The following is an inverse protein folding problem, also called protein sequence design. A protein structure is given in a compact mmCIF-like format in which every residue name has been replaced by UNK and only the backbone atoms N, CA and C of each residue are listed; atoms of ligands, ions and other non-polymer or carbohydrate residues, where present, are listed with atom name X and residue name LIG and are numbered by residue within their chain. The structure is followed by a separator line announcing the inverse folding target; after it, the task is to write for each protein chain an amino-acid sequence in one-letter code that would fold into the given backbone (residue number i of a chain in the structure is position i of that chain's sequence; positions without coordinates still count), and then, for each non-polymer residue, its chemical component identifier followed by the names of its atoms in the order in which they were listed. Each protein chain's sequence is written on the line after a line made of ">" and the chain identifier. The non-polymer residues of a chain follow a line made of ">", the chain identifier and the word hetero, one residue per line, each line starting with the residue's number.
data_IF_493985033313
#
_entry.id   IF_493985033313
#
_cell.length_a   1.000
_cell.length_b   1.000
_cell.length_c   1.000
_cell.angle_alpha   90.00
_cell.angle_beta   90.00
_cell.angle_gamma   90.00
#
_symmetry.space_group_name_H-M   'P 1'
#
loop_
_entity.id
_entity.type
_entity.pdbx_description
1 polymer ?
#
# COMPACT_ATOMS: atom_id res chain seq x y z
N UNK A 1 -2.16 8.95 -15.78
CA UNK A 1 -2.50 9.20 -14.29
C UNK A 1 -3.88 8.38 -13.81
N UNK A 2 -4.45 8.09 -12.83
CA UNK A 2 -5.54 7.49 -12.27
C UNK A 2 -5.91 8.18 -11.63
N UNK A 3 -7.49 8.36 -11.21
CA UNK A 3 -7.96 9.25 -10.37
C UNK A 3 -9.30 8.40 -10.02
N UNK A 4 -9.30 8.51 -8.54
CA UNK A 4 -10.63 7.73 -7.97
C UNK A 4 -10.35 6.03 -7.89
N UNK A 5 -11.06 5.33 -8.08
CA UNK A 5 -11.19 3.98 -7.88
C UNK A 5 -10.49 3.16 -9.23
N UNK A 6 -9.23 2.81 -8.74
CA UNK A 6 -8.29 1.96 -9.68
C UNK A 6 -9.11 0.20 -9.30
N UNK A 7 -9.31 -0.55 -10.76
CA UNK A 7 -9.66 -1.47 -10.50
C UNK A 7 -8.63 -2.36 -12.31
N UNK A 8 -8.65 -3.55 -12.13
CA UNK A 8 -7.93 -4.38 -13.22
C UNK A 8 -8.54 -4.26 -14.18
N UNK A 9 -9.91 -3.16 -14.82
CA UNK A 9 -10.58 -2.30 -16.01
C UNK A 9 -9.54 -1.32 -16.39
N UNK A 10 -8.79 -0.84 -15.33
CA UNK A 10 -8.40 0.65 -15.21
C UNK A 10 -6.79 0.75 -16.10
N UNK A 11 -6.97 2.01 -16.86
CA UNK A 11 -5.98 1.61 -17.76
C UNK A 11 -4.50 1.84 -16.95
N UNK A 12 -3.25 0.93 -16.85
CA UNK A 12 -2.38 1.02 -16.13
C UNK A 12 -1.25 2.20 -17.48
N UNK A 13 -1.11 3.03 -17.07
CA UNK A 13 -0.22 4.27 -17.60
C UNK A 13 1.31 4.81 -16.74
N UNK A 14 2.08 4.02 -16.53
CA UNK A 14 3.06 4.36 -15.55
C UNK A 14 4.29 5.43 -16.21
N UNK A 15 4.67 6.41 -15.41
CA UNK A 15 5.32 7.56 -15.79
C UNK A 15 6.96 7.19 -15.55
N UNK A 16 7.13 6.30 -14.37
CA UNK A 16 8.15 5.47 -14.24
C UNK A 16 9.21 4.52 -15.12
N UNK A 17 10.23 4.36 -14.83
CA UNK A 17 11.41 3.29 -15.55
C UNK A 17 10.86 1.95 -15.34
N UNK A 18 10.43 1.88 -13.79
CA UNK A 18 10.13 0.21 -13.00
C UNK A 18 8.54 0.32 -13.76
N UNK A 19 7.52 1.18 -13.73
CA UNK A 19 6.64 0.70 -13.67
C UNK A 19 6.10 0.35 -15.34
N UNK A 20 6.93 0.72 -16.30
CA UNK A 20 7.33 0.62 -17.40
C UNK A 20 7.83 -0.98 -17.85
N UNK A 21 8.78 -0.74 -17.12
CA UNK A 21 9.42 -2.43 -17.37
C UNK A 21 8.19 -3.61 -16.91
N UNK A 22 7.82 -3.27 -15.57
CA UNK A 22 6.79 -3.75 -14.80
C UNK A 22 5.68 -4.28 -15.82
N UNK A 23 4.90 -3.30 -16.80
CA UNK A 23 3.78 -3.10 -17.14
C UNK A 23 4.17 -4.39 -19.10
N UNK A 24 5.49 -4.05 -19.31
CA UNK A 24 6.20 -4.65 -20.40
C UNK A 24 5.94 -5.83 -20.25
N UNK A 25 7.01 -6.34 -18.81
CA UNK A 25 6.81 -7.86 -18.33
C UNK A 25 5.33 -8.22 -17.69
N UNK A 26 4.87 -7.77 -17.87
CA UNK A 26 2.95 -8.23 -17.73
C UNK A 26 2.60 -8.61 -19.42
N UNK A 27 2.61 -7.76 -19.62
CA UNK A 27 2.22 -8.54 -21.47
C UNK A 27 2.98 -9.40 -21.94
N UNK A 28 4.08 -9.80 -21.71
CA UNK A 28 4.80 -10.73 -21.66
C UNK A 28 4.54 -12.34 -21.41
N UNK A 29 3.94 -12.16 -20.68
CA UNK A 29 3.12 -13.14 -19.63
C UNK A 29 1.80 -13.58 -20.34
N UNK A 30 1.43 -12.67 -20.16
CA UNK A 30 0.11 -12.72 -20.54
C UNK A 30 -0.15 -13.11 -22.07
N UNK A 31 0.66 -12.69 -22.90
CA UNK A 31 1.09 -13.28 -23.94
C UNK A 31 1.50 -14.56 -24.04
N UNK A 32 2.45 -14.90 -23.54
CA UNK A 32 2.89 -16.74 -23.24
C UNK A 32 2.33 -17.63 -23.24
N UNK A 33 1.03 -17.38 -22.31
CA UNK A 33 -0.04 -18.14 -22.10
C UNK A 33 -0.39 -19.79 -23.25
N UNK A 34 -0.26 -20.90 -22.90
CA UNK A 34 -1.25 -22.08 -23.94
C UNK A 34 -2.24 -22.97 -23.22
N UNK A 35 -2.27 -24.11 -23.78
CA UNK A 35 -2.94 -24.77 -23.47
C UNK A 35 -2.32 -25.41 -21.81
N UNK A 36 -1.16 -25.80 -21.91
CA UNK A 36 -0.61 -26.50 -20.77
C UNK A 36 -0.10 -25.84 -19.52
N UNK A 37 -0.78 -24.29 -19.66
CA UNK A 37 -0.11 -23.46 -18.17
C UNK A 37 -1.17 -22.62 -18.20
N UNK A 38 -1.77 -22.31 -17.07
CA UNK A 38 -2.98 -20.73 -16.73
C UNK A 38 -1.82 -19.90 -16.45
N UNK A 39 -1.83 -18.48 -17.32
CA UNK A 39 -1.00 -17.32 -16.78
C UNK A 39 -2.08 -16.57 -15.75
N UNK A 40 -1.61 -16.20 -14.19
CA UNK A 40 -2.38 -14.93 -13.36
C UNK A 40 -1.28 -13.91 -13.10
N UNK A 41 -2.19 -12.46 -13.32
CA UNK A 41 -0.83 -11.10 -12.76
C UNK A 41 -1.83 -11.00 -11.00
N UNK A 42 -1.03 -10.97 -10.35
CA UNK A 42 -1.47 -10.26 -9.43
C UNK A 42 -0.26 -8.72 -9.23
N UNK A 43 -1.32 -8.24 -9.22
CA UNK A 43 -0.78 -6.46 -8.67
C UNK A 43 -0.88 -6.21 -7.42
N UNK A 44 0.24 -6.06 -6.38
CA UNK A 44 0.19 -5.42 -5.46
C UNK A 44 0.21 -4.25 -5.20
N UNK A 45 -0.59 -3.66 -3.89
CA UNK A 45 0.08 -2.02 -4.13
C UNK A 45 1.08 -1.66 -3.28
N UNK A 46 1.25 -1.37 -1.96
CA UNK A 46 2.31 -1.04 -1.18
C UNK A 46 2.51 -2.02 -0.30
N UNK A 47 3.56 -3.10 -0.58
CA UNK A 47 3.83 -4.11 0.11
C UNK A 47 4.50 -3.75 1.82
N UNK A 48 4.15 -4.10 2.56
CA UNK A 48 5.13 -3.83 3.78
C UNK A 48 5.41 -5.31 4.67
N UNK A 49 5.80 -5.68 5.04
CA UNK A 49 6.37 -6.94 6.02
C UNK A 49 7.79 -6.39 7.01
N UNK A 50 7.81 -7.41 7.63
CA UNK A 50 9.67 -7.21 8.46
C UNK A 50 10.42 -6.81 7.61
N UNK A 51 11.26 -5.58 7.58
CA UNK A 51 12.01 -5.01 6.77
C UNK A 51 11.97 -4.30 5.43
N UNK A 52 10.27 -3.72 5.36
CA UNK A 52 9.46 -2.76 4.62
C UNK A 52 9.62 -1.35 4.76
N UNK A 53 10.73 -1.05 3.43
CA UNK A 53 11.34 0.53 3.48
C UNK A 53 10.52 1.67 3.60
N UNK A 54 8.99 1.73 3.13
CA UNK A 54 7.96 2.37 3.51
C UNK A 54 8.51 2.73 4.95
N UNK A 55 7.48 1.71 5.35
CA UNK A 55 7.03 2.17 6.94
C UNK A 55 8.09 2.03 7.64
N UNK A 56 9.94 1.24 7.58
CA UNK A 56 10.72 2.17 8.40
C UNK A 56 10.89 3.52 7.95
N UNK A 57 10.83 4.03 6.86
CA UNK A 57 10.97 5.70 6.83
C UNK A 57 9.97 6.30 7.14
N UNK A 58 9.15 5.88 7.78
CA UNK A 58 7.82 6.78 8.51
C UNK A 58 8.52 6.54 9.88
N UNK A 59 8.57 4.87 10.59
CA UNK A 59 9.35 4.76 12.18
C UNK A 59 10.37 5.71 11.75
N UNK A 60 11.60 5.79 11.29
CA UNK A 60 12.79 6.81 11.09
C UNK A 60 12.55 8.55 11.05
N UNK A 61 11.24 8.31 10.12
CA UNK A 61 11.21 9.88 10.66
C UNK A 61 10.13 10.18 12.03
N UNK A 62 9.30 9.42 12.70
CA UNK A 62 8.92 9.78 13.77
C UNK A 62 9.67 9.85 14.98
N UNK A 63 10.65 8.71 14.87
CA UNK A 63 11.42 8.64 15.91
C UNK A 63 12.54 9.56 16.16
N UNK A 64 13.03 9.71 14.86
CA UNK A 64 14.42 10.86 14.49
C UNK A 64 14.62 11.74 14.31
N UNK A 65 13.03 12.35 14.07
CA UNK A 65 12.77 13.73 13.53
C UNK A 65 12.62 14.70 14.29
N UNK A 66 12.50 16.09 14.23
CA UNK A 66 11.82 16.90 14.85
C UNK A 66 10.46 16.96 15.19
N UNK A 67 10.13 16.96 16.24
CA UNK A 67 8.31 16.81 16.50
C UNK A 67 7.34 17.79 15.94
N UNK A 68 7.84 19.20 15.55
CA UNK A 68 7.39 20.15 14.71
C UNK A 68 7.53 19.22 13.46
N UNK A 69 8.35 19.12 12.58
CA UNK A 69 8.17 18.17 11.39
C UNK A 69 7.53 17.60 11.31
N UNK A 70 7.09 16.51 12.15
CA UNK A 70 6.17 15.54 11.82
C UNK A 70 5.05 15.71 12.69
N UNK A 71 4.56 16.46 12.82
CA UNK A 71 3.33 17.47 13.38
C UNK A 71 2.86 18.05 11.93
N UNK A 72 3.79 18.29 11.01
CA UNK A 72 3.48 19.65 9.83
C UNK A 72 3.54 18.13 8.82
N UNK A 73 3.78 17.13 8.88
CA UNK A 73 3.92 15.87 7.54
C UNK A 73 2.67 14.74 8.50
N UNK A 74 1.95 15.20 9.34
CA UNK A 74 0.80 14.46 9.89
C UNK A 74 -0.02 15.36 9.33
N UNK A 75 0.29 16.77 9.20
CA UNK A 75 -1.04 17.46 9.70
C UNK A 75 -1.65 17.75 7.38
N UNK A 76 0.13 17.43 6.74
CA UNK A 76 -0.55 17.27 5.32
C UNK A 76 -0.94 16.06 5.10
N UNK A 77 0.07 15.23 5.54
CA UNK A 77 -0.92 13.83 4.71
C UNK A 77 -1.87 13.44 4.99
N UNK A 78 -2.48 13.42 6.17
CA UNK A 78 -4.11 13.46 7.45
C UNK A 78 -4.25 11.90 6.77
N UNK A 79 -5.46 11.90 6.34
CA UNK A 79 -6.27 10.77 6.33
C UNK A 79 -5.64 10.15 4.52
N UNK A 80 -4.51 10.78 3.83
CA UNK A 80 -4.11 10.18 2.54
C UNK A 80 -3.89 8.43 2.57
N UNK A 81 -4.45 7.63 1.78
CA UNK A 81 -4.09 6.82 1.69
C UNK A 81 -2.98 6.45 1.68
N UNK A 82 -1.87 5.06 2.14
CA UNK A 82 -0.98 4.68 2.48
C UNK A 82 -0.98 3.20 1.13
N UNK A 83 -1.52 2.99 1.16
CA UNK A 83 -1.83 1.96 0.35
C UNK A 83 -1.39 0.38 0.22
N UNK A 84 -1.15 0.51 1.70
CA UNK A 84 -0.68 -0.80 2.61
C UNK A 84 -1.12 -2.41 2.40
N UNK A 85 -0.45 -3.17 2.34
CA UNK A 85 -0.67 -4.68 2.20
C UNK A 85 0.20 -5.28 3.16
N UNK A 86 -0.20 -6.30 3.98
CA UNK A 86 0.96 -7.18 4.36
C UNK A 86 1.61 -8.02 3.27
N UNK A 87 2.71 -8.20 3.85
CA UNK A 87 3.79 -9.55 2.49
C UNK A 87 2.55 -10.63 2.88
N UNK A 88 1.94 -10.69 4.00
CA UNK A 88 1.18 -12.25 4.52
C UNK A 88 -0.04 -12.48 3.65
N UNK A 89 -0.68 -11.13 3.28
CA UNK A 89 -1.87 -11.16 2.53
C UNK A 89 -1.59 -11.52 0.92
N UNK A 90 -0.63 -10.89 0.72
CA UNK A 90 0.02 -11.00 -0.68
C UNK A 90 0.03 -12.61 -0.99
N UNK A 91 1.11 -13.22 -0.08
CA UNK A 91 1.47 -14.22 -0.37
C UNK A 91 0.08 -15.55 -0.50
N UNK A 92 -0.64 -15.12 0.83
CA UNK A 92 -1.76 -15.97 1.16
C UNK A 92 -2.47 -15.88 -0.76
N UNK A 93 -2.35 -14.53 -0.80
CA UNK A 93 -3.65 -14.31 -2.49
C UNK A 93 -2.64 -15.20 -3.25
N UNK A 94 -1.21 -15.04 -3.49
CA UNK A 94 -0.70 -15.64 -4.23
C UNK A 94 -1.11 -17.28 -4.29
N UNK A 95 -0.82 -18.04 -3.34
CA UNK A 95 -1.28 -19.37 -3.06
C UNK A 95 -2.66 -19.77 -3.06
N UNK A 96 -3.42 -18.79 -3.20
CA UNK A 96 -5.18 -19.22 -3.05
C UNK A 96 -5.15 -19.12 -4.54
N UNK A 97 -4.57 -18.03 -5.65
CA UNK A 97 -4.50 -18.15 -7.19
C UNK A 97 -3.98 -19.11 -7.42
N UNK A 98 -2.71 -19.86 -6.86
CA UNK A 98 -2.34 -20.85 -7.45
C UNK A 98 -3.12 -22.21 -7.25
N UNK A 99 -3.22 -22.21 -6.16
CA UNK A 99 -4.28 -23.33 -6.18
C UNK A 99 -5.89 -23.76 -6.19
N UNK A 100 -6.38 -22.57 -6.91
CA UNK A 100 -7.66 -22.12 -7.29
C UNK A 100 -7.48 -23.72 -8.67
N UNK A 101 -8.94 -24.31 -8.47
CA UNK A 101 -8.75 -25.61 -10.07
C UNK A 101 -9.46 -24.43 -10.78
N UNK A 102 -9.68 -23.55 -11.13
CA UNK A 102 -9.92 -22.42 -12.06
C UNK A 102 -9.23 -22.43 -12.79
N UNK A 103 -9.05 -22.27 -13.84
CA UNK A 103 -8.68 -22.11 -15.45
C UNK A 103 -9.14 -20.22 -15.47
N UNK A 104 -8.19 -19.09 -15.03
CA UNK A 104 -8.21 -18.28 -15.35
C UNK A 104 -7.67 -16.90 -16.56
N UNK A 105 -7.18 -17.59 -17.34
CA UNK A 105 -6.78 -17.58 -18.77
C UNK A 105 -6.80 -15.83 -18.90
N UNK A 106 -5.14 -15.93 -18.82
CA UNK A 106 -4.71 -13.88 -18.41
C UNK A 106 -5.34 -13.38 -17.71
N UNK A 107 -5.74 -13.99 -16.65
CA UNK A 107 -6.33 -12.59 -15.51
C UNK A 107 -5.28 -12.06 -14.85
N UNK A 108 -5.64 -10.50 -15.02
CA UNK A 108 -5.27 -9.90 -13.78
C UNK A 108 -5.83 -9.08 -12.70
N UNK A 109 -5.19 -9.37 -11.54
CA UNK A 109 -5.71 -8.95 -10.12
C UNK A 109 -5.13 -8.20 -9.07
N UNK A 110 -5.61 -7.13 -8.65
CA UNK A 110 -5.41 -6.64 -7.44
C UNK A 110 -5.65 -6.83 -6.29
N UNK A 111 -4.58 -6.75 -5.53
CA UNK A 111 -4.56 -7.23 -4.19
C UNK A 111 -4.12 -5.58 -2.83
N UNK A 112 -5.05 -4.94 -2.54
CA UNK A 112 -5.01 -3.97 -1.42
C UNK A 112 -5.68 -4.16 -0.55
N UNK A 113 -5.23 -3.36 0.66
CA UNK A 113 -6.49 -3.45 2.27
C UNK A 113 -6.78 -1.90 2.08
N UNK A 114 -6.54 -1.23 1.02
CA UNK A 114 -7.56 -0.12 0.59
C UNK A 114 -9.17 0.10 1.26
N UNK A 115 -9.68 -0.62 1.37
CA UNK A 115 -11.00 -1.14 1.86
C UNK A 115 -11.13 -0.87 3.06
N UNK A 116 -9.73 -1.29 4.05
CA UNK A 116 -9.75 -0.95 5.66
C UNK A 116 -9.55 0.90 6.05
N UNK A 117 -10.89 1.27 6.70
CA UNK A 117 -10.66 3.15 6.63
C UNK A 117 -9.40 3.34 7.62
N UNK A 118 -8.59 2.64 7.90
CA UNK A 118 -7.42 2.85 8.80
C UNK A 118 -5.89 2.46 7.83
N UNK A 119 -6.07 2.36 6.78
CA UNK A 119 -5.19 2.68 5.88
C UNK A 119 -4.78 3.97 4.96
N UNK A 120 -4.40 4.82 6.22
CA UNK A 120 -4.37 5.68 6.01
C UNK A 120 -2.88 6.88 6.67
N UNK A 121 -2.12 7.92 6.38
CA UNK A 121 -1.02 8.37 7.26
C UNK A 121 -1.43 8.80 8.52
N UNK A 122 -2.64 9.25 8.67
CA UNK A 122 -2.82 9.53 10.20
C UNK A 122 -3.31 8.49 10.98
N UNK A 123 -3.56 7.33 11.14
CA UNK A 123 -4.12 5.97 11.49
C UNK A 123 -2.74 5.41 12.10
N UNK A 124 -2.13 5.45 10.52
CA UNK A 124 -1.02 4.34 10.53
C UNK A 124 0.30 4.88 11.15
N UNK A 125 0.57 6.36 11.50
CA UNK A 125 1.27 6.49 12.47
C UNK A 125 0.68 6.85 13.40
N UNK A 126 -0.56 6.84 13.93
CA UNK A 126 -1.19 6.73 15.43
C UNK A 126 -0.42 4.79 16.06
N UNK A 127 -0.64 4.23 15.47
CA UNK A 127 -0.08 3.09 15.81
C UNK A 127 1.19 2.55 15.56
N UNK A 128 1.80 2.93 14.82
CA UNK A 128 3.38 3.36 15.03
C UNK A 128 3.78 4.10 16.50
N UNK A 129 3.13 5.25 16.28
CA UNK A 129 3.55 5.63 17.84
C UNK A 129 3.31 4.98 19.16
N UNK A 130 2.13 4.54 19.58
CA UNK A 130 1.50 4.05 20.26
C UNK A 130 2.65 2.41 20.88
N UNK A 131 3.20 1.84 19.66
CA UNK A 131 3.92 0.89 19.80
C UNK A 131 5.34 1.10 19.71
N UNK A 132 5.67 2.38 19.48
CA UNK A 132 7.46 2.63 20.17
C UNK A 132 7.36 3.72 20.41
N UNK A 133 6.11 3.39 21.82
CA UNK A 133 6.08 4.59 23.18
C UNK A 133 6.30 5.85 22.74
N UNK A 134 6.54 6.59 21.83
CA UNK A 134 6.21 7.54 21.43
C UNK A 134 5.19 8.84 21.67
N UNK A 135 5.50 9.88 22.71
CA UNK A 135 4.15 10.02 22.83
C UNK A 135 3.24 10.89 21.87
N UNK A 136 2.19 11.29 22.14
CA UNK A 136 1.04 11.91 21.47
C UNK A 136 1.41 13.45 21.23
N UNK A 137 1.19 14.03 19.82
CA UNK A 137 1.15 15.40 19.77
C UNK A 137 0.78 16.28 21.26
N UNK A 138 0.93 17.23 21.58
CA UNK A 138 0.46 18.21 22.51
C UNK A 138 -0.94 18.54 21.74
N UNK A 139 -0.76 18.83 20.87
CA UNK A 139 -1.92 19.37 19.77
C UNK A 139 -2.42 19.09 19.53
N UNK A 140 -3.71 18.53 18.79
CA UNK A 140 -4.11 17.40 17.40
C UNK A 140 -3.46 18.09 16.24
N UNK A 141 -3.24 17.69 15.24
CA UNK A 141 -2.58 17.44 13.73
C UNK A 141 -3.88 18.56 13.62
N UNK A 142 -3.51 19.66 12.70
CA UNK A 142 -4.54 20.20 11.90
C UNK A 142 -4.39 19.54 10.77
N UNK A 143 -5.25 19.28 10.35
CA UNK A 143 -5.87 18.62 8.60
C UNK A 143 -5.48 19.78 7.49
N UNK A 144 -4.56 19.84 6.40
CA UNK A 144 -4.31 20.70 5.26
C UNK A 144 -5.34 20.27 4.38
N UNK A 145 -5.65 20.91 3.63
CA UNK A 145 -7.28 20.67 2.57
C UNK A 145 -6.25 20.14 1.56
N UNK A 146 -6.73 18.85 0.81
CA UNK A 146 -6.13 18.17 -0.19
C UNK A 146 -5.99 18.73 -1.56
N UNK A 147 -6.76 19.89 -1.39
CA UNK A 147 -6.27 20.82 -2.51
C UNK A 147 -4.50 20.94 -2.72
N UNK A 148 -3.81 21.58 -1.44
CA UNK A 148 -2.51 22.21 -0.98
C UNK A 148 -1.71 21.15 -1.36
N UNK A 149 -2.11 19.66 -1.05
CA UNK A 149 -1.32 18.48 -0.90
C UNK A 149 -1.60 17.67 -2.31
N UNK A 150 -2.39 18.12 -3.05
CA UNK A 150 -1.81 17.56 -4.29
C UNK A 150 -1.54 19.02 -5.38
N UNK A 151 -1.08 19.82 -4.97
CA UNK A 151 -0.73 20.77 -5.59
C UNK A 151 1.30 20.52 -5.03
N UNK A 152 0.98 20.10 -4.16
CA UNK A 152 2.45 19.92 -4.01
C UNK A 152 3.33 18.65 -4.33
N UNK A 153 2.63 17.89 -4.66
CA UNK A 153 2.45 16.22 -5.72
C UNK A 153 3.00 16.35 -7.18
N UNK A 154 2.04 17.63 -7.46
CA UNK A 154 2.33 17.59 -9.01
C UNK A 154 4.00 18.27 -8.94
N UNK A 155 4.18 19.12 -8.16
CA UNK A 155 5.68 19.99 -8.25
C UNK A 155 6.36 19.01 -8.10
N UNK A 156 6.22 18.11 -6.95
CA UNK A 156 7.25 16.87 -7.03
C UNK A 156 7.39 16.14 -7.86
N UNK A 157 6.41 16.13 -8.98
CA UNK A 157 6.72 14.98 -9.86
C UNK A 157 6.11 13.93 -9.57
N UNK A 158 5.15 13.22 -8.46
CA UNK A 158 4.83 12.43 -7.75
C UNK A 158 3.85 11.04 -8.96
N UNK A 159 4.11 9.97 -9.04
CA UNK A 159 3.39 8.96 -9.91
C UNK A 159 1.85 9.45 -9.85
N UNK A 160 1.57 9.46 -8.03
CA UNK A 160 0.43 9.30 -7.62
C UNK A 160 0.22 10.71 -7.16
N UNK A 161 -0.65 11.37 -7.95
CA UNK A 161 -0.98 12.85 -7.65
C UNK A 161 -2.21 13.02 -6.61
N UNK A 162 -3.07 12.03 -7.18
CA UNK A 162 -4.85 12.15 -5.99
C UNK A 162 -4.40 10.95 -4.92
N UNK A 163 -4.42 12.33 -3.82
CA UNK A 163 -4.51 11.73 -2.49
C UNK A 163 -5.90 11.06 -2.24
N UNK A 164 -6.60 10.89 -3.13
CA UNK A 164 -7.85 10.06 -2.59
C UNK A 164 -8.18 9.15 -3.74
N UNK A 165 -6.88 8.39 -4.63
CA UNK A 165 -6.85 7.47 -4.89
C UNK A 165 -7.26 5.73 -4.22
N UNK A 166 -7.76 5.10 -4.64
CA UNK A 166 -8.71 4.01 -4.27
C UNK A 166 -8.08 2.48 -5.26
N UNK A 167 -7.05 1.23 -4.30
CA UNK A 167 -7.42 0.32 -5.20
C UNK A 167 -8.10 -0.83 -5.12
N UNK A 168 -8.80 -0.75 -5.56
CA UNK A 168 -10.40 -2.15 -5.45
C UNK A 168 -9.31 -3.57 -5.72
N UNK A 169 -9.84 -4.64 -4.63
CA UNK A 169 -9.17 -6.02 -4.41
C UNK A 169 -10.89 -6.32 -4.43
N UNK A 170 -11.71 -6.18 -5.15
CA UNK A 170 -13.28 -6.37 -5.12
C UNK A 170 -13.20 -7.88 -6.09
N UNK A 171 -12.08 -7.47 -7.40
CA UNK A 171 -12.82 -9.41 -7.80
C UNK A 171 -11.53 -10.43 -7.55
N UNK A 172 -10.73 -10.01 -6.86
CA UNK A 172 -10.34 -11.29 -5.49
C UNK A 172 -10.86 -11.67 -4.36
N UNK A 173 -11.79 -10.84 -4.15
CA UNK A 173 -12.63 -11.06 -3.02
C UNK A 173 -13.70 -11.73 -3.44
N UNK A 174 -14.63 -11.49 -4.79
CA UNK A 174 -15.77 -11.99 -5.15
C UNK A 174 -15.14 -13.59 -5.43
N UNK A 175 -13.98 -13.77 -5.49
CA UNK A 175 -13.63 -15.30 -5.86
C UNK A 175 -13.75 -16.29 -4.89
N UNK A 176 -13.72 -15.56 -3.97
CA UNK A 176 -13.84 -16.47 -2.11
C UNK A 176 -12.22 -15.92 -1.47
N UNK A 177 -11.45 -14.97 -1.71
CA UNK A 177 -10.35 -14.53 -1.12
C UNK A 177 -10.70 -13.89 0.39
N UNK A 178 -10.14 -14.32 1.30
CA UNK A 178 -10.29 -13.56 2.13
C UNK A 178 -8.59 -13.73 3.12
N UNK A 179 -8.11 -12.02 3.54
CA UNK A 179 -7.32 -11.91 3.87
C UNK A 179 -7.45 -13.13 5.30
N UNK A 180 -5.66 -13.74 5.37
CA UNK A 180 -5.71 -14.11 6.65
C UNK A 180 -5.45 -13.52 8.10
N UNK A 181 -5.00 -11.98 8.01
CA UNK A 181 -4.48 -11.58 8.30
C UNK A 181 -5.43 -9.92 8.99
N UNK A 182 -4.91 -9.36 9.73
CA UNK A 182 -4.98 -7.83 10.07
C UNK A 182 -4.39 -6.91 9.66
N UNK A 183 -4.98 -6.05 9.07
CA UNK A 183 -4.16 -4.73 8.31
C UNK A 183 -3.42 -4.30 9.96
N UNK A 184 -4.38 -3.93 10.59
CA UNK A 184 -3.43 -3.30 11.96
C UNK A 184 -2.57 -4.01 12.78
N UNK A 185 -3.19 -5.51 13.24
CA UNK A 185 -2.36 -6.81 13.64
C UNK A 185 -1.21 -6.86 13.44
N UNK A 186 -0.79 -6.56 11.62
CA UNK A 186 0.12 -6.77 11.14
C UNK A 186 1.11 -5.59 10.95
N UNK A 187 0.59 -4.19 11.11
CA UNK A 187 1.43 -2.85 11.47
C UNK A 187 1.91 -3.08 12.65
N UNK A 188 1.02 -3.45 13.64
CA UNK A 188 1.64 -3.19 15.21
C UNK A 188 3.01 -4.54 15.14
N UNK A 189 3.00 -5.40 14.32
CA UNK A 189 3.51 -6.66 15.03
C UNK A 189 4.48 -6.50 14.22
N UNK A 190 5.09 -5.37 13.30
CA UNK A 190 5.96 -4.88 12.41
C UNK A 190 6.32 -3.51 13.03
N UNK A 191 6.03 -3.05 13.51
CA UNK A 191 6.09 -1.66 14.35
C UNK A 191 7.46 -2.24 15.76
N UNK A 192 6.57 -3.36 16.46
CA UNK A 192 7.16 -3.99 17.42
C UNK A 192 8.62 -5.04 17.14
N UNK A 193 8.50 -5.30 15.76
CA UNK A 193 9.45 -5.67 15.33
C UNK A 193 10.84 -4.75 15.02
N UNK A 194 10.37 -3.42 14.47
CA UNK A 194 11.23 -2.18 14.43
C UNK A 194 12.00 -1.96 15.70
N UNK A 195 11.11 -2.03 16.67
CA UNK A 195 11.26 -1.52 18.50
C UNK A 195 12.42 -2.35 18.52
N UNK A 196 12.71 -3.70 18.69
CA UNK A 196 13.57 -4.85 18.97
C UNK A 196 14.39 -4.66 18.13
N UNK A 197 14.54 -4.16 16.53
CA UNK A 197 15.52 -4.18 16.05
C UNK A 197 16.17 -2.83 16.27
N UNK A 198 16.05 -1.79 16.55
CA UNK A 198 16.91 -0.40 16.82
C UNK A 198 17.07 0.02 18.51
N UNK A 199 16.74 -0.47 19.48
CA UNK A 199 17.16 -0.57 20.70
C UNK A 199 17.89 -1.31 21.23
N UNK A 200 19.20 -1.70 20.09
CA UNK A 200 20.38 -2.41 20.65
C UNK A 200 21.53 -1.77 20.06
#
# INVERSE_FOLDING_TARGET
>A
MAFGTINELTSCKPINQYGLIKLEIDKVFLESQNSDYDVVILRPSSVFGMGGQALISICNNISQKSPLLNYFRKSLFGYRRLHLVPVETVVFALQFLCMSPQRFNQEVFIISEDENPSNNYYDVENVLREVLEIPAYVIPPILLPHALLKGLLRIKGSAEVDPDCYYSSSKLKDLGFVSPVDLLTSLRSFAAYYKQSHNK
#
